data_IF_270633192545
#
_entry.id   IF_270633192545
#
_cell.length_a   1.000
_cell.length_b   1.000
_cell.length_c   1.000
_cell.angle_alpha   90.00
_cell.angle_beta   90.00
_cell.angle_gamma   90.00
#
_symmetry.space_group_name_H-M   'P 1'
#
loop_
_entity.id
_entity.type
_entity.pdbx_description
1 polymer ?
#
# COMPACT_ATOMS: atom_id res chain seq x y z
N UNK A 1 16.50 -5.32 -14.23
CA UNK A 1 15.42 -4.88 -15.32
C UNK A 1 14.37 -4.63 -13.84
N UNK A 2 14.08 -3.54 -13.40
CA UNK A 2 13.13 -3.18 -12.20
C UNK A 2 11.64 -3.70 -12.85
N UNK A 3 11.66 -4.67 -12.50
CA UNK A 3 9.80 -5.21 -12.54
C UNK A 3 9.15 -5.30 -11.97
N UNK A 4 8.25 -4.69 -12.51
CA UNK A 4 6.51 -4.09 -11.85
C UNK A 4 5.49 -4.57 -12.38
N UNK A 5 4.61 -5.21 -11.88
CA UNK A 5 3.48 -5.30 -11.72
C UNK A 5 2.07 -4.48 -11.79
N UNK A 6 1.45 -3.91 -13.42
CA UNK A 6 0.53 -2.82 -12.77
C UNK A 6 -1.15 -3.38 -13.14
N UNK A 7 -1.54 -2.99 -11.96
CA UNK A 7 -2.78 -3.81 -11.61
C UNK A 7 -4.16 -2.69 -11.91
N UNK A 8 -5.11 -2.79 -12.37
CA UNK A 8 -6.41 -1.72 -12.80
C UNK A 8 -7.61 -1.97 -12.45
N UNK A 9 -7.34 -3.41 -11.87
CA UNK A 9 -9.23 -4.00 -11.00
C UNK A 9 -9.01 -4.13 -9.48
N UNK A 10 -8.43 -5.28 -9.31
CA UNK A 10 -8.68 -5.66 -7.42
C UNK A 10 -6.85 -6.31 -7.73
N UNK A 11 -6.29 -5.96 -6.44
CA UNK A 11 -5.45 -6.21 -5.22
C UNK A 11 -5.71 -6.28 -4.45
N UNK A 12 -5.34 -7.17 -3.58
CA UNK A 12 -5.21 -7.67 -1.92
C UNK A 12 -3.88 -7.74 -1.39
N UNK A 13 -3.48 -7.55 -0.76
CA UNK A 13 -2.06 -7.74 -0.10
C UNK A 13 -2.50 -7.94 1.44
N UNK A 14 -1.68 -8.90 2.10
CA UNK A 14 -1.43 -8.63 3.24
C UNK A 14 -0.71 -9.83 3.73
N UNK A 15 -0.12 -9.56 5.31
CA UNK A 15 1.10 -10.51 6.20
C UNK A 15 0.58 -9.78 7.55
N UNK A 16 1.81 -10.53 8.48
CA UNK A 16 1.39 -10.30 9.27
C UNK A 16 1.19 -9.18 10.47
N UNK A 17 1.91 -8.27 9.86
CA UNK A 17 1.42 -6.76 9.73
C UNK A 17 0.24 -6.07 9.53
N UNK A 18 -0.38 -6.69 8.49
CA UNK A 18 -1.84 -6.01 7.76
C UNK A 18 -2.10 -6.64 6.76
N UNK A 19 -3.31 -5.79 6.10
CA UNK A 19 -3.17 -5.91 4.42
C UNK A 19 -3.51 -4.63 4.60
N UNK A 20 -4.11 -4.67 3.30
CA UNK A 20 -4.75 -3.26 2.00
C UNK A 20 -5.24 -3.98 0.68
N UNK A 21 -6.41 -2.77 0.52
CA UNK A 21 -7.23 -3.52 -0.75
C UNK A 21 -7.23 -2.25 -1.40
N UNK A 22 -6.86 -2.62 -2.75
CA UNK A 22 -7.46 -1.19 -4.21
C UNK A 22 -8.20 -2.40 -4.84
N UNK A 23 -9.43 -1.22 -5.34
CA UNK A 23 -10.27 -1.67 -6.27
C UNK A 23 -10.78 -0.54 -6.89
N UNK A 24 -10.43 -0.95 -8.53
CA UNK A 24 -10.96 -0.23 -9.39
C UNK A 24 -9.65 1.61 -9.94
N UNK A 25 -8.73 0.98 -9.08
CA UNK A 25 -7.45 2.06 -8.99
C UNK A 25 -6.48 1.08 -10.17
N UNK A 26 -5.81 2.30 -10.41
CA UNK A 26 -4.43 1.82 -11.12
C UNK A 26 -3.05 1.83 -9.81
N UNK A 27 -2.57 0.44 -10.06
CA UNK A 27 -1.38 0.60 -8.58
C UNK A 27 -0.47 -0.35 -9.30
N UNK A 28 0.92 0.20 -8.89
CA UNK A 28 1.91 -0.75 -9.24
C UNK A 28 2.57 -1.66 -8.08
N UNK A 29 3.09 -2.34 -8.42
CA UNK A 29 3.81 -3.58 -7.22
C UNK A 29 5.35 -3.44 -7.52
N UNK A 30 6.00 -3.47 -7.15
CA UNK A 30 7.31 -3.41 -6.84
C UNK A 30 8.02 -5.44 -6.10
N UNK A 31 8.02 -6.22 -6.79
CA UNK A 31 9.01 -7.44 -6.16
C UNK A 31 9.61 -6.98 -5.21
N UNK A 32 9.60 -8.21 -4.49
CA UNK A 32 11.01 -8.70 -3.31
C UNK A 32 11.81 -10.02 -4.41
N UNK A 33 12.64 -9.52 -4.88
CA UNK A 33 13.30 -10.47 -5.56
C UNK A 33 13.24 -10.99 -6.95
N UNK A 34 13.36 -12.46 -7.19
CA UNK A 34 12.91 -12.60 -9.11
C UNK A 34 12.17 -12.52 -9.29
N UNK A 35 11.16 -12.93 -8.67
CA UNK A 35 10.27 -13.76 -9.39
C UNK A 35 8.78 -12.36 -8.75
N UNK A 36 8.24 -11.85 -9.83
CA UNK A 36 7.09 -10.40 -9.46
C UNK A 36 6.04 -10.27 -8.32
N UNK A 37 6.27 -11.43 -7.34
CA UNK A 37 4.75 -11.59 -7.19
C UNK A 37 4.90 -12.61 -5.76
N UNK A 38 5.28 -13.81 -6.04
CA UNK A 38 5.80 -15.05 -5.31
C UNK A 38 6.74 -15.19 -3.71
N UNK A 39 7.40 -13.69 -4.08
CA UNK A 39 8.69 -13.55 -2.94
C UNK A 39 8.15 -12.86 -1.95
N UNK A 40 6.62 -11.81 -2.38
CA UNK A 40 6.37 -10.45 -1.68
C UNK A 40 6.27 -9.60 -2.72
N UNK A 41 5.38 -8.27 -2.57
CA UNK A 41 5.54 -6.89 -2.91
C UNK A 41 6.46 -5.86 -1.94
N UNK A 42 7.42 -5.77 -2.31
CA UNK A 42 8.46 -4.67 -1.23
C UNK A 42 7.53 -2.79 -1.72
N UNK A 43 7.11 -2.79 -2.61
CA UNK A 43 6.25 -1.38 -2.41
C UNK A 43 5.28 -1.45 -3.28
N UNK A 44 3.94 -0.78 -2.57
CA UNK A 44 3.22 -0.74 -3.80
C UNK A 44 2.75 1.09 -4.03
N UNK A 45 2.53 1.12 -4.98
CA UNK A 45 2.05 2.58 -5.69
C UNK A 45 0.29 3.09 -6.12
N UNK A 46 -0.19 3.36 -5.45
CA UNK A 46 -1.18 3.15 -5.70
C UNK A 46 -2.00 5.01 -6.12
N UNK A 47 -2.73 5.29 -7.57
CA UNK A 47 -2.67 6.81 -7.93
C UNK A 47 -4.14 6.73 -8.69
N UNK A 48 -4.33 7.81 -8.97
CA UNK A 48 -5.59 8.34 -9.08
C UNK A 48 -6.83 8.47 -8.45
N UNK A 49 -6.18 8.66 -6.57
CA UNK A 49 -7.17 9.46 -5.99
C UNK A 49 -7.51 10.94 -6.07
N UNK A 50 -9.32 11.10 -6.01
CA UNK A 50 -9.69 12.47 -6.34
C UNK A 50 -9.21 13.76 -5.25
N UNK A 51 -9.50 13.04 -4.28
CA UNK A 51 -8.81 13.53 -2.92
C UNK A 51 -7.90 13.12 -1.84
N UNK A 52 -7.35 13.67 -1.06
CA UNK A 52 -6.19 12.55 0.09
C UNK A 52 -6.86 11.89 0.65
N UNK A 53 -5.94 11.01 0.50
CA UNK A 53 -6.73 9.58 1.33
C UNK A 53 -7.07 9.72 2.93
N UNK A 54 -8.00 9.67 3.52
CA UNK A 54 -7.39 10.23 4.99
C UNK A 54 -6.55 8.52 5.74
N UNK A 55 -5.84 8.81 6.56
CA UNK A 55 -4.64 8.49 6.81
C UNK A 55 -4.89 8.60 8.16
N UNK A 56 -4.81 7.56 9.32
CA UNK A 56 -5.20 7.79 10.30
C UNK A 56 -3.72 7.04 11.44
N UNK A 57 -3.23 7.40 12.02
CA UNK A 57 -2.42 6.72 13.34
C UNK A 57 -3.32 6.56 14.71
N UNK A 58 -3.11 5.80 14.95
CA UNK A 58 -3.79 5.32 16.83
C UNK A 58 -3.28 4.09 17.35
N UNK A 59 -1.77 4.76 18.15
CA UNK A 59 -0.79 3.74 18.52
C UNK A 59 0.41 3.33 17.48
N UNK A 60 0.74 1.80 17.30
CA UNK A 60 0.97 1.48 16.47
C UNK A 60 0.28 1.03 15.42
N UNK A 61 -1.16 1.32 14.69
CA UNK A 61 -1.70 0.94 14.26
C UNK A 61 -1.91 2.42 13.29
N UNK A 62 -2.08 1.79 11.98
CA UNK A 62 -2.41 2.85 10.54
C UNK A 62 -3.49 2.56 9.98
N UNK A 63 -5.07 3.21 9.96
CA UNK A 63 -5.64 3.18 9.16
C UNK A 63 -5.75 3.90 7.93
N UNK A 64 -5.77 3.78 6.79
CA UNK A 64 -6.03 4.41 5.58
C UNK A 64 -7.52 4.20 4.71
N UNK A 65 -7.91 5.30 4.52
CA UNK A 65 -9.53 5.03 4.40
C UNK A 65 -9.53 6.18 2.68
N UNK A 66 -9.84 5.38 1.23
CA UNK A 66 -10.24 6.42 0.39
C UNK A 66 -11.60 5.91 -0.44
N UNK A 67 -12.24 5.95 -1.56
CA UNK A 67 -12.73 5.44 -2.45
C UNK A 67 -11.50 4.52 -3.10
N UNK A 68 -12.15 3.30 -3.17
CA UNK A 68 -11.02 2.42 -3.93
C UNK A 68 -9.68 1.94 -3.70
N UNK A 69 -9.79 2.49 -2.04
CA UNK A 69 -8.71 2.38 -1.56
C UNK A 69 -9.25 1.80 0.03
N UNK A 70 -8.08 0.34 0.60
CA UNK A 70 -8.47 0.39 2.42
C UNK A 70 -7.33 -0.05 2.96
N UNK A 71 -6.73 0.11 3.90
CA UNK A 71 -5.66 -0.38 4.51
C UNK A 71 -5.84 0.05 6.07
N UNK A 72 -5.09 -1.03 6.53
CA UNK A 72 -4.98 -1.45 7.77
C UNK A 72 -3.77 -2.12 8.09
N UNK A 73 -2.93 -1.46 8.80
CA UNK A 73 -1.67 -1.67 9.72
C UNK A 73 -1.14 -1.95 10.87
N UNK A 74 -0.43 -2.51 11.13
CA UNK A 74 -0.08 -2.88 12.75
C UNK A 74 1.50 -2.67 13.03
N UNK A 75 2.44 -2.01 13.50
CA UNK A 75 3.42 -1.39 13.79
C UNK A 75 4.35 -0.93 12.12
N UNK A 76 3.24 0.14 11.93
CA UNK A 76 3.58 1.17 10.76
C UNK A 76 3.35 2.34 11.19
N UNK A 77 4.50 3.35 10.38
CA UNK A 77 4.44 4.96 10.63
C UNK A 77 3.22 5.82 9.27
N UNK A 78 3.20 6.80 9.79
CA UNK A 78 2.55 7.75 8.49
C UNK A 78 3.68 8.92 8.16
N UNK A 79 4.04 8.95 6.81
CA UNK A 79 4.83 9.92 6.55
C UNK A 79 4.29 10.84 5.43
N UNK A 80 4.04 12.03 5.61
CA UNK A 80 3.48 13.14 4.66
C UNK A 80 4.72 13.95 3.55
N UNK A 81 4.78 13.27 2.36
CA UNK A 81 5.34 14.06 1.58
C UNK A 81 5.11 14.41 0.83
N UNK A 82 5.27 15.88 0.36
CA UNK A 82 4.45 16.72 -0.76
C UNK A 82 3.05 16.38 -1.01
N UNK A 83 2.94 15.42 -1.99
CA UNK A 83 1.40 15.30 -2.42
C UNK A 83 1.35 13.41 -2.64
N UNK A 84 1.86 12.62 -1.51
CA UNK A 84 2.18 11.68 -0.78
C UNK A 84 1.70 11.38 0.21
N UNK A 85 1.06 10.23 0.76
CA UNK A 85 0.75 9.78 1.95
C UNK A 85 1.76 8.65 1.98
N UNK A 86 2.41 8.62 2.48
CA UNK A 86 4.00 7.30 3.05
C UNK A 86 3.58 6.00 3.87
N UNK A 87 2.92 5.08 3.77
CA UNK A 87 2.78 4.20 4.96
C UNK A 87 4.56 3.13 4.87
N UNK A 88 5.38 3.17 6.39
CA UNK A 88 6.22 2.24 6.04
C UNK A 88 5.37 1.01 7.02
N UNK A 89 5.98 0.03 6.67
CA UNK A 89 5.72 -1.03 8.03
C UNK A 89 6.93 -0.68 8.68
N UNK A 90 7.16 -1.25 9.82
CA UNK A 90 8.31 -1.54 10.44
C UNK A 90 8.32 -3.12 10.59
N UNK A 91 9.96 -3.55 10.29
CA UNK A 91 9.53 -5.09 10.83
C UNK A 91 10.20 -5.43 12.33
N UNK A 92 9.18 -6.29 12.60
CA UNK A 92 8.70 -6.53 14.09
C UNK A 92 10.17 -7.39 14.40
#
# INVERSE_FOLDING_TARGET
MEGGVLHSRFIKLGNESGNMEVMGMTSLTEEIGPHPLFNGVLRIVVAGFESEPSATAEGDRVHVNSVGFKANFTGASIERVNQEVVIRLHMQ
#
